data_IF_623281977591
#
_entry.id   IF_623281977591
#
_cell.length_a   1.000
_cell.length_b   1.000
_cell.length_c   1.000
_cell.angle_alpha   90.00
_cell.angle_beta   90.00
_cell.angle_gamma   90.00
#
_symmetry.space_group_name_H-M   'P 1'
#
loop_
_entity.id
_entity.type
_entity.pdbx_description
1 polymer ?
#
# COMPACT_ATOMS: atom_id res chain seq x y z
N UNK A 1 -15.94 16.18 -37.09
CA UNK A 1 -14.70 15.32 -35.85
C UNK A 1 -14.50 16.47 -34.82
N UNK A 2 -14.79 17.75 -34.80
CA UNK A 2 -14.03 18.25 -33.74
C UNK A 2 -14.74 17.68 -32.33
N UNK A 3 -16.16 17.47 -32.31
CA UNK A 3 -16.93 16.96 -31.51
C UNK A 3 -16.62 15.63 -30.73
N UNK A 4 -16.19 14.62 -31.37
CA UNK A 4 -15.85 13.73 -31.55
C UNK A 4 -14.21 13.59 -30.31
N UNK A 5 -13.55 14.31 -30.39
CA UNK A 5 -12.65 14.44 -29.85
C UNK A 5 -12.49 14.58 -28.28
N UNK A 6 -13.65 15.39 -28.36
CA UNK A 6 -13.64 15.78 -26.95
C UNK A 6 -14.79 14.28 -26.07
N UNK A 7 -15.10 13.19 -26.64
CA UNK A 7 -15.52 12.53 -26.30
C UNK A 7 -14.57 11.66 -25.36
N UNK A 8 -13.93 11.14 -26.89
CA UNK A 8 -12.51 10.46 -26.11
C UNK A 8 -12.04 10.95 -25.01
N UNK A 9 -11.79 12.15 -25.00
CA UNK A 9 -10.65 12.57 -23.45
C UNK A 9 -11.87 11.90 -22.28
N UNK A 10 -13.10 11.96 -22.39
CA UNK A 10 -14.09 11.86 -21.17
C UNK A 10 -13.76 10.51 -20.84
N UNK A 11 -13.64 9.86 -21.98
CA UNK A 11 -13.64 7.85 -21.98
C UNK A 11 -12.59 7.81 -21.14
N UNK A 12 -11.36 8.36 -22.29
CA UNK A 12 -10.04 8.27 -21.37
C UNK A 12 -9.90 8.00 -19.98
N UNK A 13 -10.32 9.42 -19.33
CA UNK A 13 -9.95 9.59 -17.64
C UNK A 13 -11.06 9.02 -17.23
N UNK A 14 -11.89 7.91 -17.92
CA UNK A 14 -12.90 6.73 -16.79
C UNK A 14 -12.19 5.55 -16.72
N UNK A 15 -11.31 5.44 -17.67
CA UNK A 15 -10.55 4.00 -17.28
C UNK A 15 -9.49 3.74 -15.77
N UNK A 16 -9.17 5.20 -15.22
CA UNK A 16 -8.38 5.13 -14.13
C UNK A 16 -9.21 4.96 -12.94
N UNK A 17 -10.59 5.38 -13.06
CA UNK A 17 -11.45 5.19 -11.71
C UNK A 17 -12.33 3.59 -11.55
N UNK A 18 -11.96 3.04 -13.10
CA UNK A 18 -12.47 1.53 -12.57
C UNK A 18 -11.46 0.60 -11.88
N UNK A 19 -10.10 1.03 -12.08
CA UNK A 19 -8.94 -0.11 -11.61
C UNK A 19 -8.81 0.40 -10.35
N UNK A 20 -9.12 1.53 -9.82
CA UNK A 20 -8.38 1.66 -8.16
C UNK A 20 -7.17 2.57 -8.83
N UNK A 21 -6.58 2.87 -7.41
CA UNK A 21 -5.10 3.56 -7.24
C UNK A 21 -4.04 2.29 -7.18
N UNK A 22 -2.94 3.03 -7.49
CA UNK A 22 -1.80 1.76 -7.79
C UNK A 22 -1.50 1.52 -6.47
N UNK A 23 -1.19 0.34 -6.20
CA UNK A 23 -0.65 0.31 -4.80
C UNK A 23 0.54 1.18 -4.45
N UNK A 24 0.87 2.11 -2.91
CA UNK A 24 1.84 2.26 -2.55
C UNK A 24 3.19 1.99 -2.87
N UNK A 25 3.31 0.80 -2.98
CA UNK A 25 4.94 0.48 -3.27
C UNK A 25 5.27 0.77 -4.49
N UNK A 26 4.55 1.34 -5.61
CA UNK A 26 5.05 1.88 -6.66
C UNK A 26 5.59 3.32 -6.60
N UNK A 27 5.53 3.61 -5.69
CA UNK A 27 6.21 5.45 -5.10
C UNK A 27 7.60 5.11 -4.17
N UNK A 28 7.68 4.08 -3.95
CA UNK A 28 9.15 4.07 -3.07
C UNK A 28 10.32 3.93 -4.23
N UNK A 29 10.61 4.83 -4.41
CA UNK A 29 11.70 5.37 -6.04
C UNK A 29 13.49 5.45 -5.16
N UNK A 30 14.21 4.96 -6.00
CA UNK A 30 15.68 4.77 -5.58
C UNK A 30 16.25 4.77 -7.03
N UNK A 31 17.20 6.09 -7.13
CA UNK A 31 17.89 5.65 -8.57
C UNK A 31 16.82 5.81 -9.83
N UNK A 32 15.81 6.53 -9.71
CA UNK A 32 14.86 6.44 -10.75
C UNK A 32 14.29 5.28 -10.96
N UNK A 33 14.50 4.16 -10.19
CA UNK A 33 13.79 2.83 -10.30
C UNK A 33 12.69 2.96 -9.18
N UNK A 34 11.69 1.90 -9.19
CA UNK A 34 10.67 1.39 -8.18
C UNK A 34 11.63 0.59 -7.45
N UNK A 35 10.98 0.21 -6.31
CA UNK A 35 11.32 -0.75 -5.54
C UNK A 35 10.98 -2.00 -6.54
N UNK A 36 12.14 -3.07 -5.72
CA UNK A 36 12.54 -4.45 -6.50
C UNK A 36 11.79 -5.52 -5.88
N UNK A 37 11.09 -6.58 -5.62
CA UNK A 37 10.76 -7.25 -5.12
C UNK A 37 11.57 -8.19 -4.30
N UNK A 38 13.13 -8.02 -4.78
CA UNK A 38 14.05 -8.49 -3.60
C UNK A 38 14.00 -7.76 -2.46
N UNK A 39 14.40 -6.08 -2.91
CA UNK A 39 14.47 -5.24 -1.60
C UNK A 39 12.55 -5.13 -0.52
N UNK A 40 12.03 -5.33 -1.30
CA UNK A 40 10.39 -5.63 -1.00
C UNK A 40 10.34 -6.12 0.01
N UNK A 41 11.12 -7.99 0.08
CA UNK A 41 10.75 -9.29 0.10
C UNK A 41 12.09 -8.86 1.81
N UNK A 42 12.99 -8.40 1.17
CA UNK A 42 14.44 -8.14 2.46
C UNK A 42 13.49 -7.85 3.29
N UNK A 43 12.79 -6.89 3.15
CA UNK A 43 12.42 -5.90 4.61
C UNK A 43 11.05 -6.72 5.19
N UNK A 44 10.17 -6.99 4.26
CA UNK A 44 8.96 -8.08 4.76
C UNK A 44 9.69 -9.55 5.49
N UNK A 45 10.44 -9.69 5.32
CA UNK A 45 10.96 -10.89 6.26
C UNK A 45 11.92 -10.30 7.44
N UNK A 46 12.05 -9.25 7.61
CA UNK A 46 12.39 -8.68 8.53
C UNK A 46 11.78 -7.88 9.57
N UNK A 47 10.43 -7.46 8.96
CA UNK A 47 9.27 -6.79 9.35
C UNK A 47 8.12 -8.10 10.10
N UNK A 48 7.70 -8.67 9.56
CA UNK A 48 6.39 -9.71 10.00
C UNK A 48 7.11 -10.85 10.84
N UNK A 49 7.99 -11.46 10.82
CA UNK A 49 8.16 -12.42 11.65
C UNK A 49 8.48 -11.38 12.91
N UNK A 50 8.68 -10.39 13.15
CA UNK A 50 9.05 -9.31 14.03
C UNK A 50 7.85 -8.68 15.16
N UNK A 51 6.42 -8.93 14.41
CA UNK A 51 5.03 -8.03 14.89
C UNK A 51 5.04 -8.98 15.84
N UNK A 52 5.34 -10.73 16.67
CA UNK A 52 5.02 -11.29 17.45
C UNK A 52 4.03 -12.61 17.42
N UNK A 53 3.97 -13.63 18.41
CA UNK A 53 3.73 -15.02 17.85
C UNK A 53 2.06 -14.97 17.71
N UNK A 54 1.26 -13.55 18.08
CA UNK A 54 -0.07 -13.66 18.35
C UNK A 54 -0.54 -13.17 16.67
N UNK A 55 0.21 -11.78 16.09
CA UNK A 55 0.13 -11.87 14.68
C UNK A 55 0.07 -13.01 13.63
N UNK A 56 1.31 -13.74 13.87
CA UNK A 56 1.63 -15.02 13.09
C UNK A 56 1.00 -16.03 13.36
N UNK A 57 -0.06 -16.18 14.20
CA UNK A 57 -1.17 -16.97 14.73
C UNK A 57 -2.19 -16.46 13.57
N UNK A 58 -2.67 -15.43 13.92
CA UNK A 58 -4.12 -14.30 13.27
C UNK A 58 -3.45 -14.55 11.97
N UNK A 59 -2.74 -13.98 10.89
CA UNK A 59 -2.14 -14.35 9.71
C UNK A 59 -2.23 -15.93 9.38
N UNK A 60 -2.04 -17.03 9.93
CA UNK A 60 -2.24 -18.14 9.44
C UNK A 60 -3.60 -18.74 9.47
N UNK A 61 -4.14 -17.80 10.38
CA UNK A 61 -5.93 -18.58 10.51
C UNK A 61 -6.67 -17.52 9.49
N UNK A 62 -6.20 -16.24 8.92
CA UNK A 62 -6.67 -15.60 8.01
C UNK A 62 -6.08 -16.41 6.94
N UNK A 63 -5.14 -16.63 6.29
CA UNK A 63 -4.85 -17.30 4.96
C UNK A 63 -5.48 -18.64 5.08
N UNK A 64 -5.70 -19.43 5.95
CA UNK A 64 -6.65 -20.89 6.15
C UNK A 64 -8.09 -20.20 5.35
N UNK A 65 -8.75 -19.38 5.99
CA UNK A 65 -10.08 -19.24 6.20
C UNK A 65 -10.60 -18.29 4.67
N UNK A 66 -9.35 -16.90 4.75
CA UNK A 66 -9.94 -16.15 3.70
C UNK A 66 -10.52 -15.14 4.66
N UNK A 67 -10.49 -13.78 3.87
CA UNK A 67 -10.76 -12.41 4.17
C UNK A 67 -12.07 -12.18 4.60
N UNK A 68 -13.24 -13.13 3.73
CA UNK A 68 -14.54 -13.13 3.86
C UNK A 68 -15.19 -13.46 5.14
N UNK A 69 -14.74 -14.75 5.26
CA UNK A 69 -14.61 -15.38 6.81
C UNK A 69 -13.63 -14.79 7.68
N UNK A 70 -12.88 -14.51 7.95
CA UNK A 70 -12.09 -13.72 8.16
C UNK A 70 -12.22 -12.84 9.48
N UNK A 71 -12.89 -11.96 8.36
CA UNK A 71 -13.41 -10.82 8.88
C UNK A 71 -14.63 -10.48 9.40
N UNK A 72 -15.48 -11.88 9.46
CA UNK A 72 -16.75 -11.91 10.09
C UNK A 72 -16.33 -11.91 11.84
N UNK A 73 -15.24 -12.62 12.32
CA UNK A 73 -15.11 -11.86 13.34
C UNK A 73 -14.04 -10.62 13.73
N UNK A 74 -15.05 -9.78 13.85
CA UNK A 74 -14.37 -8.17 13.70
C UNK A 74 -13.10 -7.84 15.05
N UNK A 75 -13.49 -8.67 16.05
CA UNK A 75 -12.07 -8.60 17.09
C UNK A 75 -11.11 -9.17 16.29
N UNK A 76 -10.70 -9.90 16.16
CA UNK A 76 -9.65 -10.76 15.21
C UNK A 76 -9.12 -9.92 13.85
N UNK A 77 -10.08 -9.18 13.62
CA UNK A 77 -9.61 -8.67 12.33
C UNK A 77 -9.36 -7.57 12.49
N UNK A 78 -10.06 -6.68 13.49
CA UNK A 78 -9.42 -5.07 13.94
C UNK A 78 -8.05 -5.61 15.15
N UNK A 79 -7.92 -6.76 15.16
CA UNK A 79 -6.44 -6.93 16.18
C UNK A 79 -4.87 -6.97 15.11
N UNK A 80 -5.62 -7.81 13.60
CA UNK A 80 -5.34 -7.57 12.84
C UNK A 80 -4.46 -6.81 11.86
N UNK A 81 -5.12 -6.06 11.81
CA UNK A 81 -5.19 -4.87 11.41
C UNK A 81 -4.66 -3.60 11.74
N UNK A 82 -4.19 -3.87 13.34
CA UNK A 82 -3.22 -3.08 14.16
C UNK A 82 -1.84 -3.37 13.93
N UNK A 83 -1.92 -4.84 14.02
CA UNK A 83 -0.79 -5.38 13.26
C UNK A 83 -0.04 -4.75 11.86
N UNK A 84 -1.15 -5.06 10.64
CA UNK A 84 -0.64 -4.46 9.49
C UNK A 84 -0.42 -2.73 9.48
N UNK A 85 -1.29 -2.21 10.35
CA UNK A 85 -0.53 -0.44 10.66
C UNK A 85 1.05 -0.23 11.38
N UNK A 86 1.09 -1.31 12.46
CA UNK A 86 2.75 -1.00 12.48
C UNK A 86 3.49 -1.82 11.48
N UNK A 87 3.56 -2.93 10.60
CA UNK A 87 4.31 -3.65 9.88
C UNK A 87 4.19 -2.40 8.77
N UNK A 88 3.13 -1.54 8.49
CA UNK A 88 3.31 -0.58 7.13
C UNK A 88 4.36 0.65 7.59
N UNK A 89 4.35 1.16 8.83
CA UNK A 89 5.50 2.00 9.21
C UNK A 89 6.79 1.45 9.59
N UNK A 90 7.10 0.23 9.76
CA UNK A 90 8.08 -0.54 9.88
C UNK A 90 8.96 -0.12 8.33
N UNK A 91 7.96 -1.01 7.31
CA UNK A 91 8.59 -1.55 6.27
C UNK A 91 8.83 -0.02 5.44
N UNK A 92 7.89 1.15 5.61
CA UNK A 92 8.46 2.40 5.31
C UNK A 92 9.70 3.26 5.80
N UNK A 93 10.01 2.46 6.95
CA UNK A 93 11.07 3.19 7.57
C UNK A 93 12.71 2.12 6.86
N UNK A 94 12.48 0.82 6.78
CA UNK A 94 13.39 -0.34 6.15
C UNK A 94 13.26 0.79 4.99
N UNK A 95 12.48 0.62 3.73
CA UNK A 95 12.56 0.77 2.38
C UNK A 95 13.58 2.45 2.65
N UNK A 96 13.37 3.52 3.42
CA UNK A 96 13.80 4.48 3.22
C UNK A 96 15.53 4.57 3.79
N UNK A 97 16.03 3.31 4.94
CA UNK A 97 17.16 2.83 5.47
C UNK A 97 17.46 2.32 4.53
N UNK A 98 17.00 1.75 3.12
CA UNK A 98 17.42 0.94 2.01
C UNK A 98 18.13 1.98 0.93
N UNK A 99 17.43 3.07 1.20
CA UNK A 99 17.81 4.37 -0.03
C UNK A 99 16.65 5.00 -0.57
N UNK A 100 15.52 4.09 -0.54
CA UNK A 100 14.17 4.48 -0.84
C UNK A 100 14.00 5.89 -0.75
N UNK A 101 13.04 6.76 -1.76
CA UNK A 101 12.22 7.95 -1.25
C UNK A 101 11.15 7.79 -1.49
N UNK A 102 9.97 7.94 -0.82
CA UNK A 102 8.40 8.15 -1.25
C UNK A 102 7.63 9.32 -2.39
N UNK A 103 7.60 9.22 -3.60
CA UNK A 103 7.47 9.95 -4.27
C UNK A 103 6.16 9.73 -4.72
N UNK A 104 4.97 9.68 -4.00
CA UNK A 104 3.71 9.72 -4.66
C UNK A 104 3.24 10.70 -5.01
N UNK A 105 2.50 11.06 -6.35
CA UNK A 105 2.14 12.30 -6.94
C UNK A 105 0.71 12.40 -6.12
N UNK A 106 0.70 14.08 -5.99
CA UNK A 106 -0.45 14.58 -5.52
C UNK A 106 -1.95 14.47 -5.33
N UNK A 107 -2.18 14.01 -7.10
CA UNK A 107 -3.57 13.11 -7.60
C UNK A 107 -3.81 11.54 -6.59
N UNK A 108 -2.63 10.64 -6.85
CA UNK A 108 -2.62 9.74 -5.97
C UNK A 108 -3.03 9.98 -4.31
N UNK A 109 -2.26 10.98 -3.51
CA UNK A 109 -2.53 11.03 -2.31
C UNK A 109 -3.83 11.61 -2.29
N UNK A 110 -4.84 12.26 -2.89
CA UNK A 110 -5.77 12.89 -2.90
C UNK A 110 -6.63 11.85 -3.45
N UNK A 111 -6.62 10.45 -3.94
CA UNK A 111 -7.82 9.70 -4.22
C UNK A 111 -8.40 9.03 -3.02
N UNK A 112 -9.68 8.91 -3.58
CA UNK A 112 -10.81 8.74 -2.51
C UNK A 112 -11.25 6.89 -2.26
N UNK A 113 -10.48 6.36 -2.98
CA UNK A 113 -10.92 4.86 -3.38
C UNK A 113 -9.92 3.96 -2.37
N UNK A 114 -9.09 4.59 -1.35
CA UNK A 114 -8.77 3.96 -0.22
C UNK A 114 -8.06 4.59 0.51
N UNK A 115 -7.06 3.87 1.50
CA UNK A 115 -6.16 4.93 2.26
C UNK A 115 -5.10 5.50 2.03
N UNK A 116 -5.19 6.38 0.99
CA UNK A 116 -3.94 7.09 0.19
C UNK A 116 -3.38 8.32 0.58
N UNK A 117 -4.49 9.05 0.89
CA UNK A 117 -4.47 10.24 1.91
C UNK A 117 -3.58 9.93 3.18
N UNK A 118 -4.12 8.48 4.18
CA UNK A 118 -3.14 8.34 5.36
C UNK A 118 -1.36 7.90 5.06
N UNK A 119 -1.56 6.93 3.97
CA UNK A 119 -0.25 6.81 3.17
C UNK A 119 0.29 7.90 3.11
N UNK A 120 0.04 8.61 2.63
CA UNK A 120 1.04 9.80 2.25
C UNK A 120 1.47 10.56 3.15
N UNK A 121 0.60 10.90 4.16
CA UNK A 121 0.53 11.43 5.22
C UNK A 121 1.48 10.87 6.13
N UNK A 122 1.68 9.97 6.47
CA UNK A 122 2.72 9.00 6.85
C UNK A 122 4.01 9.04 6.56
N UNK A 123 4.28 9.18 5.16
CA UNK A 123 5.46 8.65 4.38
C UNK A 123 6.18 10.20 4.24
N UNK A 124 5.21 10.98 3.39
CA UNK A 124 5.65 12.66 3.61
C UNK A 124 7.18 12.88 4.26
N UNK A 125 7.52 12.47 5.25
CA UNK A 125 9.01 12.57 6.00
C UNK A 125 9.79 11.66 5.43
N UNK A 126 9.45 10.88 4.69
CA UNK A 126 10.77 10.55 3.60
C UNK A 126 10.81 10.33 2.09
N UNK A 127 10.51 11.55 2.20
CA UNK A 127 10.29 12.23 0.44
C UNK A 127 11.08 12.78 0.01
N UNK A 128 12.20 13.00 1.07
CA UNK A 128 13.71 13.86 0.95
C UNK A 128 14.71 12.60 1.59
#
# INVERSE_FOLDING_TARGET
>A
MKNIVFIICFLLSGCYLANGSPHPNNYWIKNGKKMSIEDDNRCSSKVYPNLGERYISLSKKQDKLGWTEFYKNQTEYKEFYSYLEIASKLMSKCYYDLGYRFKAPLYWCLAQDGDNTRVCMENMKYRN
#
